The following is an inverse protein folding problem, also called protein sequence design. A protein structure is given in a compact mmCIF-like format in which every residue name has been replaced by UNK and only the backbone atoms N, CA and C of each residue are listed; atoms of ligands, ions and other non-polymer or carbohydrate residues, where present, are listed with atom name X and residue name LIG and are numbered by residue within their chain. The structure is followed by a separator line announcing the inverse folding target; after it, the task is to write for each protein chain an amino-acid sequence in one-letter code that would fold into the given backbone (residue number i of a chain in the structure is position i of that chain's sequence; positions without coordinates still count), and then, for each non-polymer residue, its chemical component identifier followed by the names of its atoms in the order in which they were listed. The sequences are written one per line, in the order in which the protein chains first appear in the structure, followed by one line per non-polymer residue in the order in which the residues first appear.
data_IF_445226495111
#
_entry.id   IF_445226495111
#
_cell.length_a   1.000
_cell.length_b   1.000
_cell.length_c   1.000
_cell.angle_alpha   90.00
_cell.angle_beta   90.00
_cell.angle_gamma   90.00
#
_symmetry.space_group_name_H-M   'P 1'
#
loop_
_entity.id
_entity.type
_entity.pdbx_description
1 polymer ?
#
# COMPACT_ATOMS: atom_id res chain seq x y z
N UNK A 1 -15.12 -1.45 24.95
CA UNK A 1 -14.46 -0.36 24.29
C UNK A 1 -13.19 0.05 25.03
N UNK A 2 -11.80 -0.57 24.68
CA UNK A 2 -11.30 0.49 24.99
C UNK A 2 -10.74 1.83 24.71
N UNK A 3 -10.38 2.87 25.49
CA UNK A 3 -9.99 4.27 26.01
C UNK A 3 -8.82 4.67 24.76
N UNK A 4 -9.28 5.60 23.91
CA UNK A 4 -7.81 5.81 23.14
C UNK A 4 -6.62 6.37 23.33
N UNK A 5 -5.60 5.93 23.61
CA UNK A 5 -4.43 6.62 24.17
C UNK A 5 -3.15 6.42 23.07
N UNK A 6 -1.90 6.82 23.41
CA UNK A 6 -0.87 6.71 22.98
C UNK A 6 -0.37 5.82 22.43
N UNK A 7 -0.06 5.00 23.59
CA UNK A 7 -0.03 3.12 23.94
C UNK A 7 -0.57 2.24 23.23
N UNK A 8 -1.90 2.85 23.20
CA UNK A 8 -2.60 2.08 22.39
C UNK A 8 -2.74 2.28 20.62
N UNK A 9 -2.39 3.46 20.30
CA UNK A 9 -1.71 3.91 18.96
C UNK A 9 -0.38 3.21 18.67
N UNK A 10 0.32 3.33 19.14
CA UNK A 10 1.57 2.37 19.27
C UNK A 10 1.65 0.72 19.13
N UNK A 11 0.88 0.28 19.53
CA UNK A 11 0.62 -1.26 19.79
C UNK A 11 -0.83 -1.64 18.60
N UNK A 12 -0.94 -0.26 18.05
CA UNK A 12 -1.96 -0.72 16.80
C UNK A 12 -1.21 -0.67 15.79
N UNK A 13 -0.16 0.07 15.86
CA UNK A 13 0.92 0.40 14.40
C UNK A 13 0.05 1.92 13.65
N UNK A 14 -0.46 2.20 14.31
CA UNK A 14 -1.49 3.51 13.98
C UNK A 14 -0.70 5.01 13.73
N UNK A 15 0.74 4.97 13.29
CA UNK A 15 1.91 5.65 13.33
C UNK A 15 2.23 5.37 11.86
N UNK A 16 2.44 6.03 10.93
CA UNK A 16 3.07 6.01 9.68
C UNK A 16 4.67 5.66 10.04
N UNK A 17 5.21 4.68 9.26
CA UNK A 17 6.51 4.59 9.10
C UNK A 17 7.61 5.45 9.12
N UNK A 18 8.61 6.10 9.57
CA UNK A 18 9.48 7.47 9.84
C UNK A 18 9.98 7.04 8.29
N UNK A 19 10.81 5.98 7.99
CA UNK A 19 11.39 5.42 6.63
C UNK A 19 10.55 5.17 5.40
N UNK A 20 11.07 5.89 4.41
CA UNK A 20 10.38 5.30 3.25
C UNK A 20 10.85 3.88 2.57
N UNK A 21 9.70 3.54 1.94
CA UNK A 21 10.06 2.04 1.59
C UNK A 21 10.63 2.21 0.36
N UNK A 22 11.70 1.46 0.17
CA UNK A 22 12.35 1.18 -1.64
C UNK A 22 11.59 0.68 -2.48
N UNK A 23 11.47 0.77 -3.57
CA UNK A 23 10.79 0.32 -5.00
C UNK A 23 11.19 0.48 -6.15
N UNK A 24 11.16 -0.69 -7.06
CA UNK A 24 11.53 -0.29 -8.26
C UNK A 24 10.72 -0.12 -9.36
N UNK A 25 10.79 1.07 -10.35
CA UNK A 25 9.57 1.20 -11.27
C UNK A 25 10.42 1.20 -12.35
N UNK A 26 8.85 0.93 -13.48
CA UNK A 26 9.71 0.66 -15.16
C UNK A 26 8.66 2.00 -15.99
N UNK A 27 8.75 2.55 -16.66
CA UNK A 27 7.85 3.46 -17.56
C UNK A 27 8.85 3.00 -19.18
N UNK A 28 7.83 3.68 -19.95
CA UNK A 28 8.04 3.45 -21.38
C UNK A 28 7.62 5.03 -22.22
N UNK A 29 8.56 5.91 -22.51
CA UNK A 29 8.63 6.76 -23.42
C UNK A 29 7.81 6.95 -24.82
N UNK A 30 7.66 7.82 -25.64
CA UNK A 30 7.29 7.70 -26.91
C UNK A 30 8.05 7.02 -27.61
N UNK A 31 9.36 7.70 -27.68
CA UNK A 31 10.37 6.24 -28.52
C UNK A 31 10.35 4.87 -28.23
N UNK A 32 9.51 4.14 -26.85
CA UNK A 32 9.55 3.17 -27.56
C UNK A 32 10.29 2.81 -26.32
N UNK A 33 10.98 3.66 -25.64
CA UNK A 33 12.17 3.18 -24.41
C UNK A 33 12.04 2.37 -23.18
N UNK A 34 12.28 1.79 -22.70
CA UNK A 34 12.17 1.25 -21.62
C UNK A 34 13.15 1.84 -20.82
N UNK A 35 12.36 2.33 -19.62
CA UNK A 35 13.91 3.12 -18.08
C UNK A 35 13.36 2.67 -17.21
N UNK A 36 13.83 2.21 -16.44
CA UNK A 36 13.80 2.13 -15.24
C UNK A 36 14.84 3.10 -13.99
N UNK A 37 13.83 2.88 -12.95
CA UNK A 37 14.68 3.35 -11.61
C UNK A 37 14.13 2.98 -10.01
N UNK A 38 15.18 3.54 -9.73
CA UNK A 38 14.61 3.58 -8.05
C UNK A 38 14.53 4.62 -7.25
N UNK A 39 12.96 4.68 -6.84
CA UNK A 39 12.44 5.28 -5.80
C UNK A 39 12.00 4.75 -4.31
N UNK A 40 11.70 6.27 -3.70
CA UNK A 40 11.47 5.74 -2.24
C UNK A 40 9.91 6.23 -1.97
N UNK A 41 9.19 5.56 -1.29
CA UNK A 41 7.89 5.57 -1.06
C UNK A 41 7.67 6.32 0.05
N UNK A 42 7.14 7.19 0.83
CA UNK A 42 6.24 7.59 1.90
C UNK A 42 5.13 7.21 1.92
N UNK A 43 4.69 6.45 3.18
CA UNK A 43 3.21 5.81 3.46
C UNK A 43 2.67 7.15 3.40
N UNK A 44 1.41 7.09 3.77
CA UNK A 44 0.23 7.81 3.52
C UNK A 44 -0.06 8.08 5.54
N UNK A 45 -0.04 9.76 5.46
CA UNK A 45 0.01 9.70 6.72
C UNK A 45 -0.95 10.60 6.88
N UNK A 46 -1.51 11.49 8.55
CA UNK A 46 -2.40 12.77 8.53
C UNK A 46 -1.32 13.83 7.45
N UNK A 47 -0.09 13.72 7.69
CA UNK A 47 0.21 14.87 6.90
C UNK A 47 0.28 14.89 5.41
N UNK A 48 0.17 13.88 4.58
CA UNK A 48 0.25 13.78 3.94
C UNK A 48 -1.63 13.98 2.96
N UNK A 49 -2.17 13.76 4.14
CA UNK A 49 -3.57 14.26 3.97
C UNK A 49 -3.54 15.50 4.14
N UNK A 50 -2.98 16.13 4.52
CA UNK A 50 -2.82 17.69 5.04
C UNK A 50 -2.46 18.36 3.61
N UNK A 51 -1.73 17.68 3.48
CA UNK A 51 -0.98 18.67 1.73
C UNK A 51 -2.23 18.25 0.88
N UNK A 52 -2.53 17.03 0.75
CA UNK A 52 -3.49 16.55 -0.43
C UNK A 52 -5.00 17.77 -0.38
N UNK A 53 -5.16 18.12 1.00
CA UNK A 53 -6.45 18.90 1.42
C UNK A 53 -6.32 20.12 0.94
N UNK A 54 -5.11 20.55 0.89
CA UNK A 54 -4.99 22.06 0.24
C UNK A 54 -5.44 22.08 -1.28
N UNK A 55 -4.85 21.28 -1.91
CA UNK A 55 -5.21 21.13 -3.56
C UNK A 55 -6.19 20.73 -4.29
N UNK A 56 -7.50 20.09 -2.92
CA UNK A 56 -8.30 18.79 -3.52
C UNK A 56 -9.19 19.36 -4.21
N UNK A 57 -9.87 21.15 -4.31
CA UNK A 57 -10.44 22.00 -5.26
C UNK A 57 -10.15 21.72 -6.80
N UNK A 58 -8.72 21.18 -7.32
CA UNK A 58 -8.45 20.85 -8.08
C UNK A 58 -8.00 19.25 -8.64
N UNK A 59 -8.37 19.10 -9.25
CA UNK A 59 -8.48 17.28 -9.30
C UNK A 59 -6.93 17.15 -10.30
N UNK A 60 -6.54 18.36 -10.61
CA UNK A 60 -5.14 17.64 -11.64
C UNK A 60 -3.89 17.97 -10.33
N UNK A 61 -4.11 18.91 -9.63
CA UNK A 61 -2.98 19.56 -8.52
C UNK A 61 -3.29 18.36 -7.52
N UNK A 62 -4.11 17.83 -6.91
CA UNK A 62 -4.75 17.01 -6.31
C UNK A 62 -3.81 15.71 -6.87
N UNK A 63 -3.74 15.21 -7.82
CA UNK A 63 -2.66 13.78 -8.21
C UNK A 63 -1.12 14.24 -8.47
N UNK A 64 -1.17 15.29 -8.78
CA UNK A 64 0.50 15.74 -8.64
C UNK A 64 0.75 15.79 -7.36
N UNK A 65 0.04 16.60 -6.30
CA UNK A 65 0.47 16.95 -5.30
C UNK A 65 0.62 15.28 -4.61
N UNK A 66 0.04 14.70 -4.63
CA UNK A 66 -0.29 12.73 -4.38
C UNK A 66 1.23 12.28 -4.60
N UNK A 67 1.96 12.46 -5.79
CA UNK A 67 3.32 11.80 -6.09
C UNK A 67 3.92 13.02 -5.31
N UNK A 68 4.51 14.01 -5.44
CA UNK A 68 5.34 14.50 -5.30
C UNK A 68 5.17 14.80 -3.35
N UNK A 69 4.30 14.68 -2.85
CA UNK A 69 4.30 14.24 -1.57
C UNK A 69 4.48 12.85 -0.86
N UNK A 70 4.61 11.80 -1.73
CA UNK A 70 4.67 10.41 -1.32
C UNK A 70 6.13 9.49 -2.04
N UNK A 71 6.42 10.52 -3.26
CA UNK A 71 7.94 10.11 -3.59
C UNK A 71 9.11 11.12 -3.16
N UNK A 72 9.94 10.61 -2.02
CA UNK A 72 11.36 10.93 -1.93
C UNK A 72 12.51 10.34 -1.63
N UNK A 73 13.52 11.29 -1.20
CA UNK A 73 14.72 10.20 -1.46
C UNK A 73 14.84 8.97 -0.10
N UNK A 74 16.07 8.71 0.11
CA UNK A 74 16.29 8.11 1.17
C UNK A 74 16.11 8.33 2.09
N UNK A 75 16.30 9.51 2.49
CA UNK A 75 16.07 10.39 4.16
C UNK A 75 14.43 10.98 3.91
N UNK A 76 13.80 10.39 3.15
CA UNK A 76 12.47 11.29 3.32
C UNK A 76 12.23 12.53 3.06
N UNK A 77 13.78 12.97 1.96
CA UNK A 77 13.11 14.35 1.84
C UNK A 77 12.47 14.80 0.26
N UNK A 78 11.41 15.33 -0.01
CA UNK A 78 10.70 15.54 -1.27
C UNK A 78 11.58 15.89 -2.16
N UNK A 79 11.71 15.06 -3.68
CA UNK A 79 12.83 15.35 -4.65
C UNK A 79 11.73 15.78 -5.92
N UNK A 80 10.25 16.12 -5.52
CA UNK A 80 9.66 16.84 -6.83
C UNK A 80 8.72 17.83 -6.11
N UNK A 81 8.43 18.90 -7.01
CA UNK A 81 7.19 19.66 -6.21
C UNK A 81 5.72 19.21 -7.73
N UNK A 82 4.43 19.71 -7.09
CA UNK A 82 3.45 19.57 -8.07
C UNK A 82 3.72 19.87 -9.36
N UNK A 83 4.53 21.12 -9.63
CA UNK A 83 5.08 21.60 -10.88
C UNK A 83 5.66 20.89 -12.08
N UNK A 84 6.98 19.89 -11.03
CA UNK A 84 7.35 18.93 -11.51
C UNK A 84 7.25 18.05 -12.42
N UNK A 85 5.58 17.41 -11.80
CA UNK A 85 4.87 16.41 -12.48
C UNK A 85 3.77 17.42 -13.70
N UNK A 86 2.88 17.95 -13.52
CA UNK A 86 2.11 18.49 -14.67
C UNK A 86 2.72 19.70 -15.63
N UNK A 87 4.42 19.72 -15.37
CA UNK A 87 4.85 20.60 -16.52
C UNK A 87 5.20 22.45 -15.69
N UNK A 88 6.19 22.87 -16.56
CA UNK A 88 6.42 24.42 -15.91
C UNK A 88 7.40 25.21 -16.81
N UNK A 89 7.74 26.58 -16.73
CA UNK A 89 8.47 26.91 -18.35
C UNK A 89 9.97 26.03 -18.52
N UNK A 90 10.28 25.09 -17.80
CA UNK A 90 11.62 24.50 -17.92
C UNK A 90 11.19 23.12 -18.65
N UNK A 91 9.96 22.04 -18.87
CA UNK A 91 10.00 21.47 -19.16
C UNK A 91 8.42 21.35 -19.20
N UNK A 92 7.98 20.32 -20.09
CA UNK A 92 6.25 19.61 -20.58
C UNK A 92 5.97 18.37 -18.94
N UNK A 93 4.90 18.13 -19.05
CA UNK A 93 4.25 17.52 -17.77
C UNK A 93 5.18 16.09 -18.17
N UNK A 94 5.12 15.34 -17.11
CA UNK A 94 5.47 13.71 -17.16
C UNK A 94 4.85 12.81 -17.98
N UNK A 95 5.64 12.13 -18.75
CA UNK A 95 4.69 10.58 -19.48
C UNK A 95 3.75 10.39 -18.45
N UNK A 96 2.37 10.38 -19.04
CA UNK A 96 1.33 8.87 -18.53
C UNK A 96 1.65 7.71 -17.80
N UNK A 97 2.75 6.97 -18.65
CA UNK A 97 3.49 5.81 -18.63
C UNK A 97 4.39 5.84 -17.05
N UNK A 98 5.02 6.97 -16.83
CA UNK A 98 5.69 7.32 -15.66
C UNK A 98 5.18 7.68 -14.28
N UNK A 99 3.51 8.31 -14.93
CA UNK A 99 2.84 8.71 -14.17
C UNK A 99 2.38 7.59 -13.31
N UNK A 100 1.91 6.59 -14.01
CA UNK A 100 1.06 5.70 -13.40
C UNK A 100 2.10 4.87 -13.15
N UNK A 101 3.33 4.61 -13.57
CA UNK A 101 4.32 3.66 -12.10
C UNK A 101 4.70 3.99 -11.24
N UNK A 102 4.43 5.40 -11.11
CA UNK A 102 4.24 5.99 -9.51
C UNK A 102 3.24 5.94 -9.26
N UNK A 103 2.34 6.08 -9.31
CA UNK A 103 0.92 5.80 -8.45
C UNK A 103 0.90 4.68 -8.13
N UNK A 104 0.95 3.75 -9.00
CA UNK A 104 1.04 1.52 -8.51
C UNK A 104 1.85 1.85 -7.51
N UNK A 105 3.22 2.66 -7.97
CA UNK A 105 4.24 2.31 -6.56
C UNK A 105 3.47 2.80 -5.20
N UNK A 106 2.86 3.84 -5.37
CA UNK A 106 2.43 4.36 -4.28
C UNK A 106 1.45 3.77 -3.81
N UNK A 107 0.17 3.18 -4.16
CA UNK A 107 -0.53 2.61 -4.02
C UNK A 107 -0.42 0.90 -3.20
N UNK A 108 0.77 0.37 -3.78
CA UNK A 108 1.16 -0.93 -3.53
C UNK A 108 1.61 -0.47 -1.60
N UNK A 109 2.46 0.48 -1.83
CA UNK A 109 3.22 0.65 -0.14
C UNK A 109 1.64 1.49 0.67
N UNK A 110 0.81 2.03 0.39
CA UNK A 110 0.01 1.83 0.60
C UNK A 110 -0.90 1.01 1.00
N UNK A 111 -1.08 -0.20 0.16
CA UNK A 111 -1.92 -1.63 0.62
C UNK A 111 -3.04 -1.22 -0.46
N UNK A 112 -3.39 -0.31 -1.07
CA UNK A 112 -5.06 0.35 -1.50
C UNK A 112 -5.05 -1.16 -2.12
N UNK A 113 -6.69 -1.77 -1.97
CA UNK A 113 -6.99 -2.96 -2.43
C UNK A 113 -6.73 -4.18 -2.06
N UNK A 114 -5.61 -4.09 -0.93
CA UNK A 114 -5.62 -5.28 -0.12
C UNK A 114 -6.85 -5.51 0.71
N UNK A 115 -7.32 -6.49 0.93
CA UNK A 115 -8.59 -6.22 2.43
C UNK A 115 -7.80 -6.31 3.35
N UNK A 116 -8.23 -5.51 4.11
CA UNK A 116 -7.50 -5.84 6.21
C UNK A 116 -7.65 -7.28 6.46
N UNK A 117 -6.45 -7.90 6.99
CA UNK A 117 -6.41 -8.94 7.33
C UNK A 117 -7.25 -8.44 8.94
N UNK A 118 -8.18 -9.12 9.59
CA UNK A 118 -8.46 -9.16 10.74
C UNK A 118 -7.63 -9.96 11.21
N UNK A 119 -6.08 -9.48 12.02
CA UNK A 119 -5.64 -10.30 13.09
C UNK A 119 -6.43 -10.42 14.20
N UNK A 120 -6.54 -11.63 14.28
CA UNK A 120 -7.23 -11.07 15.64
C UNK A 120 -5.89 -11.13 16.65
N UNK A 121 -6.27 -10.02 17.81
CA UNK A 121 -5.93 -9.98 19.25
C UNK A 121 -6.05 -11.27 19.79
N UNK A 122 -4.66 -12.12 19.92
CA UNK A 122 -4.49 -13.34 20.27
C UNK A 122 -4.56 -12.78 22.10
N UNK A 123 -5.04 -12.64 22.27
CA UNK A 123 -5.57 -12.96 24.36
C UNK A 123 -4.74 -14.43 24.42
N UNK A 124 -3.71 -14.41 25.08
CA UNK A 124 -3.46 -15.63 25.73
C UNK A 124 -4.54 -16.06 26.63
N UNK A 125 -5.21 -16.61 26.92
CA UNK A 125 -5.43 -17.88 27.94
C UNK A 125 -5.41 -19.55 27.76
N UNK A 126 -5.01 -19.67 28.89
CA UNK A 126 -4.59 -20.68 29.11
C UNK A 126 -5.46 -22.30 29.24
N UNK A 127 -5.34 -23.75 28.93
CA UNK A 127 -5.99 -24.85 29.30
C UNK A 127 -7.09 -25.33 29.35
N UNK A 128 -7.70 -26.52 28.94
CA UNK A 128 -9.07 -26.84 29.43
C UNK A 128 -8.64 -27.92 28.21
N UNK A 129 -8.90 -29.17 29.23
CA UNK A 129 -8.76 -30.96 28.39
C UNK A 129 -10.32 -31.38 28.87
N UNK A 130 -10.72 -31.59 27.48
CA UNK A 130 -11.50 -33.08 27.05
C UNK A 130 -12.35 -33.17 25.71
N UNK A 131 -11.49 -34.20 24.89
CA UNK A 131 -11.94 -35.80 24.86
C UNK A 131 -13.01 -35.35 24.98
N UNK A 132 -13.63 -35.92 23.63
CA UNK A 132 -14.03 -37.35 22.43
C UNK A 132 -14.38 -36.98 21.51
N UNK A 133 -13.43 -38.46 20.84
CA UNK A 133 -14.05 -38.70 19.12
C UNK A 133 -15.10 -39.41 19.39
N UNK A 134 -16.17 -39.96 18.29
CA UNK A 134 -16.28 -40.65 17.99
C UNK A 134 -15.84 -41.42 16.51
N UNK A 135 -15.03 -42.52 16.88
CA UNK A 135 -14.53 -43.46 15.45
C UNK A 135 -15.97 -44.38 15.58
N UNK A 136 -16.48 -43.94 13.76
CA UNK A 136 -17.43 -44.65 13.23
C UNK A 136 -16.55 -45.73 11.72
N UNK A 137 -16.15 -46.23 11.57
CA UNK A 137 -16.24 -48.15 10.60
C UNK A 137 -16.11 -47.66 9.29
N UNK A 138 -15.22 -48.55 8.77
CA UNK A 138 -14.46 -48.31 7.69
C UNK A 138 -15.05 -49.80 6.98
N UNK A 139 -14.81 -49.97 5.40
CA UNK A 139 -15.41 -49.08 4.14
C UNK A 139 -16.36 -50.57 3.25
N UNK A 140 -17.07 -50.35 2.40
CA UNK A 140 -17.52 -51.39 2.02
C UNK A 140 -17.31 -51.02 0.03
N UNK A 141 -16.34 -51.61 -0.69
CA UNK A 141 -16.39 -51.75 -2.12
C UNK A 141 -17.45 -52.52 -2.94
N UNK A 142 -18.11 -51.79 -4.11
CA UNK A 142 -18.66 -52.13 -5.01
C UNK A 142 -18.60 -51.48 -6.25
N UNK A 143 -17.59 -52.86 -7.53
CA UNK A 143 -17.70 -52.15 -8.84
C UNK A 143 -19.06 -52.84 -8.93
N UNK A 144 -19.63 -52.33 -10.13
CA UNK A 144 -20.48 -53.03 -11.38
C UNK A 144 -20.51 -51.95 -12.80
N UNK A 145 -20.25 -52.52 -13.63
CA UNK A 145 -19.92 -52.50 -15.08
C UNK A 145 -21.46 -52.72 -15.99
N UNK A 146 -21.84 -51.54 -17.00
CA UNK A 146 -22.48 -52.04 -18.30
C UNK A 146 -23.99 -51.23 -18.09
N UNK A 147 -23.57 -50.52 -19.50
CA UNK A 147 -23.52 -50.80 -20.70
C UNK A 147 -23.25 -49.02 -21.48
#
# INVERSE_FOLDING_TARGET
MQQLSIDMLKNAGAFAPAKPERREIKWITDDKKLHEAVIYVRKKSFLTLIEESKTASDSTLAMATRISGSIVDEAGQQIFKADDIVGNDEHGPICDSLAMSLLNAIYDVNGVGAKADPKPLSQSASSGKSSSLPELAAPQSKKLSKT
#
